data_IF_289636997718
#
_entry.id   IF_289636997718
#
_cell.length_a   1.000
_cell.length_b   1.000
_cell.length_c   1.000
_cell.angle_alpha   90.00
_cell.angle_beta   90.00
_cell.angle_gamma   90.00
#
_symmetry.space_group_name_H-M   'P 1'
#
loop_
_entity.id
_entity.type
_entity.pdbx_description
1 polymer ?
#
# COMPACT_ATOMS: atom_id res chain seq x y z
N UNK A 1 -55.77 28.32 -30.92
CA UNK A 1 -55.15 27.45 -31.73
C UNK A 1 -54.08 27.57 -32.44
N UNK A 2 -53.40 26.72 -32.08
CA UNK A 2 -51.99 26.04 -32.48
C UNK A 2 -51.86 25.24 -31.61
N UNK A 3 -51.37 23.61 -32.54
CA UNK A 3 -50.73 22.49 -31.96
C UNK A 3 -49.42 22.46 -31.66
N UNK A 4 -49.22 22.19 -30.41
CA UNK A 4 -47.83 21.45 -29.72
C UNK A 4 -47.87 20.43 -30.09
N UNK A 5 -46.85 19.61 -31.05
CA UNK A 5 -46.08 18.29 -30.53
C UNK A 5 -44.63 18.59 -30.98
N UNK A 6 -43.94 18.34 -29.56
CA UNK A 6 -42.44 18.00 -29.66
C UNK A 6 -42.38 16.90 -29.00
N UNK A 7 -41.52 15.59 -29.68
CA UNK A 7 -41.36 14.99 -29.39
C UNK A 7 -40.21 14.90 -28.53
N UNK A 8 -39.80 14.51 -26.70
CA UNK A 8 -38.04 14.67 -26.18
C UNK A 8 -37.93 12.81 -26.78
N UNK A 9 -36.98 13.00 -27.46
CA UNK A 9 -36.15 11.47 -27.56
C UNK A 9 -34.84 11.15 -26.50
N UNK A 10 -35.17 10.49 -25.56
CA UNK A 10 -34.32 10.33 -24.84
C UNK A 10 -33.06 9.44 -25.46
N UNK A 11 -32.13 10.00 -25.92
CA UNK A 11 -30.73 9.41 -26.29
C UNK A 11 -30.51 8.42 -25.31
N UNK A 12 -30.23 7.81 -24.86
CA UNK A 12 -29.38 6.49 -23.88
C UNK A 12 -28.36 6.48 -24.30
N UNK A 13 -27.14 7.58 -24.01
CA UNK A 13 -25.46 7.16 -24.44
C UNK A 13 -24.57 5.85 -24.18
N UNK A 14 -25.00 4.56 -24.58
CA UNK A 14 -23.65 3.99 -24.19
C UNK A 14 -22.03 3.86 -24.34
N UNK A 15 -21.82 4.74 -22.78
CA UNK A 15 -20.20 4.81 -23.07
C UNK A 15 -20.02 3.08 -22.89
N UNK A 16 -19.45 2.85 -23.77
CA UNK A 16 -18.26 1.94 -24.23
C UNK A 16 -17.17 2.09 -23.58
N UNK A 17 -17.25 1.66 -22.41
CA UNK A 17 -15.71 1.76 -21.57
C UNK A 17 -14.80 0.89 -22.58
N UNK A 18 -13.84 1.69 -23.07
CA UNK A 18 -12.70 1.32 -23.75
C UNK A 18 -11.89 0.45 -23.11
N UNK A 19 -11.26 -0.78 -22.97
CA UNK A 19 -10.36 -1.29 -21.76
C UNK A 19 -9.16 -1.18 -23.15
N UNK A 20 -8.58 -0.37 -22.34
CA UNK A 20 -7.10 0.12 -22.62
C UNK A 20 -6.50 -1.24 -22.89
N UNK A 21 -5.46 -1.73 -24.06
CA UNK A 21 -5.17 -2.63 -24.42
C UNK A 21 -4.40 -2.86 -23.62
N UNK A 22 -4.12 -4.04 -22.84
CA UNK A 22 -2.76 -4.92 -21.97
C UNK A 22 -1.35 -4.36 -22.92
N UNK A 23 -0.75 -2.77 -22.19
CA UNK A 23 0.74 -2.70 -22.42
C UNK A 23 1.30 -3.90 -22.67
N UNK A 24 2.34 -4.09 -23.74
CA UNK A 24 3.11 -4.75 -24.31
C UNK A 24 4.10 -4.79 -22.89
N UNK A 25 4.31 -6.09 -22.40
CA UNK A 25 5.17 -6.15 -21.31
C UNK A 25 7.00 -4.95 -22.28
N UNK A 26 7.06 -4.14 -20.47
CA UNK A 26 8.56 -3.57 -21.03
C UNK A 26 9.59 -4.31 -21.42
N UNK A 27 10.20 -3.80 -22.44
CA UNK A 27 11.24 -4.47 -23.04
C UNK A 27 12.34 -4.69 -22.54
N UNK A 28 12.62 -5.79 -21.81
CA UNK A 28 13.94 -5.26 -20.88
C UNK A 28 14.87 -5.96 -21.65
N UNK A 29 16.29 -4.84 -21.73
CA UNK A 29 17.64 -5.27 -21.86
C UNK A 29 18.06 -6.81 -21.72
N UNK A 30 18.16 -7.90 -22.75
CA UNK A 30 18.65 -8.84 -22.25
C UNK A 30 19.60 -9.18 -21.06
N UNK A 31 19.53 -9.73 -20.26
CA UNK A 31 20.72 -9.82 -19.61
C UNK A 31 21.68 -11.45 -19.87
N UNK A 32 22.89 -11.48 -18.99
CA UNK A 32 23.50 -12.56 -19.27
C UNK A 32 23.06 -13.59 -17.48
N UNK A 33 23.67 -14.30 -17.31
CA UNK A 33 23.09 -15.16 -15.92
C UNK A 33 23.71 -14.49 -14.93
N UNK A 34 23.18 -14.56 -13.67
CA UNK A 34 23.11 -14.09 -12.46
C UNK A 34 22.40 -14.68 -11.13
N UNK A 35 22.92 -14.01 -10.07
CA UNK A 35 22.43 -14.16 -9.05
C UNK A 35 21.26 -12.83 -8.25
N UNK A 36 20.17 -13.60 -8.36
CA UNK A 36 19.11 -12.51 -7.56
C UNK A 36 19.38 -12.35 -6.28
N UNK A 37 18.49 -11.08 -5.68
CA UNK A 37 18.68 -10.76 -4.71
C UNK A 37 18.04 -11.43 -3.79
N UNK A 38 17.72 -12.01 -2.64
CA UNK A 38 16.70 -12.09 -1.34
C UNK A 38 15.37 -11.62 -1.80
N UNK A 39 14.01 -12.15 -1.66
CA UNK A 39 13.30 -11.50 -1.01
C UNK A 39 13.35 -10.58 -0.01
N UNK A 40 12.79 -9.64 0.87
CA UNK A 40 13.05 -8.61 2.08
C UNK A 40 12.75 -10.01 2.85
N UNK A 41 13.51 -9.83 4.13
CA UNK A 41 13.27 -10.49 5.28
C UNK A 41 13.72 -11.81 5.22
N UNK A 42 14.23 -12.48 4.42
CA UNK A 42 15.29 -13.24 4.28
C UNK A 42 16.08 -14.11 4.73
N UNK A 43 16.76 -14.60 5.61
CA UNK A 43 17.95 -15.02 5.85
C UNK A 43 18.90 -16.68 5.51
N UNK A 44 19.57 -16.24 4.35
CA UNK A 44 20.26 -17.54 3.95
C UNK A 44 19.16 -18.59 3.27
N UNK A 45 18.82 -17.80 2.37
CA UNK A 45 18.40 -19.04 1.42
C UNK A 45 19.14 -19.82 0.71
N UNK A 46 19.01 -20.91 0.46
CA UNK A 46 20.17 -21.61 -0.08
C UNK A 46 20.55 -21.52 -1.76
N UNK A 47 21.55 -21.29 -1.54
CA UNK A 47 22.25 -20.44 -2.94
C UNK A 47 21.89 -21.11 -4.37
N UNK A 48 21.12 -21.96 -4.73
CA UNK A 48 20.80 -22.61 -5.87
C UNK A 48 19.88 -22.35 -6.76
N UNK A 49 18.56 -21.44 -5.08
CA UNK A 49 17.41 -21.59 -6.27
C UNK A 49 17.53 -19.76 -6.46
N UNK A 50 18.31 -19.22 -6.46
CA UNK A 50 18.69 -17.76 -6.33
C UNK A 50 19.61 -17.35 -7.90
N UNK A 51 20.06 -18.47 -8.37
CA UNK A 51 20.77 -18.29 -9.77
C UNK A 51 19.86 -18.08 -10.81
N UNK A 52 19.61 -17.27 -11.73
CA UNK A 52 18.97 -16.95 -12.74
C UNK A 52 19.21 -17.33 -13.87
N UNK A 53 19.81 -19.03 -14.56
CA UNK A 53 20.24 -19.05 -15.68
C UNK A 53 19.26 -20.28 -16.77
N UNK A 54 19.67 -20.26 -17.70
CA UNK A 54 18.73 -21.16 -18.71
C UNK A 54 17.85 -20.43 -18.66
N UNK A 55 16.60 -21.59 -18.96
CA UNK A 55 15.00 -21.68 -18.89
C UNK A 55 14.60 -20.17 -17.97
N UNK A 56 14.99 -20.01 -16.97
CA UNK A 56 14.74 -19.03 -16.08
C UNK A 56 15.14 -17.59 -16.40
N UNK A 57 16.68 -17.39 -17.14
CA UNK A 57 17.04 -16.41 -17.76
C UNK A 57 16.21 -16.41 -19.10
N UNK A 58 15.92 -16.84 -19.78
CA UNK A 58 14.71 -16.85 -20.94
C UNK A 58 13.85 -16.30 -20.17
N UNK A 59 13.00 -17.19 -19.28
CA UNK A 59 12.03 -16.13 -18.78
C UNK A 59 11.90 -15.10 -18.32
N UNK A 60 12.95 -14.76 -17.82
CA UNK A 60 13.13 -13.43 -16.96
C UNK A 60 13.54 -12.34 -18.31
N UNK A 61 14.51 -12.47 -19.22
CA UNK A 61 14.74 -11.56 -20.12
C UNK A 61 13.34 -11.39 -20.95
N UNK A 62 12.36 -12.44 -21.34
CA UNK A 62 11.36 -12.36 -21.85
C UNK A 62 10.29 -11.25 -20.87
N UNK A 63 10.77 -11.07 -19.80
CA UNK A 63 9.57 -9.73 -19.30
C UNK A 63 9.05 -10.48 -17.76
N UNK A 64 9.12 -11.91 -18.02
CA UNK A 64 8.21 -12.61 -17.44
C UNK A 64 8.86 -12.40 -15.59
N UNK A 65 8.21 -13.31 -14.33
CA UNK A 65 8.31 -13.00 -13.34
C UNK A 65 9.13 -14.64 -13.19
N UNK A 66 10.15 -14.52 -12.45
CA UNK A 66 10.70 -16.08 -12.19
C UNK A 66 10.91 -16.48 -10.79
N UNK A 67 9.76 -17.23 -10.19
CA UNK A 67 9.38 -17.88 -9.29
C UNK A 67 11.22 -18.22 -8.92
N UNK A 68 11.63 -18.47 -7.65
CA UNK A 68 12.63 -18.62 -6.72
C UNK A 68 12.50 -19.38 -5.62
N UNK A 69 12.34 -18.96 -4.57
CA UNK A 69 12.41 -20.07 -3.61
C UNK A 69 11.10 -20.43 -2.72
N UNK A 70 10.56 -20.72 -1.83
CA UNK A 70 9.20 -21.25 -1.32
C UNK A 70 7.92 -21.66 -2.42
N UNK A 71 8.48 -22.31 -3.14
CA UNK A 71 7.95 -23.12 -4.34
C UNK A 71 7.83 -24.45 -4.51
N UNK A 72 8.40 -25.17 -3.10
CA UNK A 72 8.50 -26.71 -3.10
C UNK A 72 7.41 -27.47 -2.67
N UNK A 73 7.40 -28.42 -3.46
CA UNK A 73 6.58 -29.97 -2.85
C UNK A 73 6.04 -29.87 -1.63
N UNK A 74 4.54 -29.86 -1.16
CA UNK A 74 4.78 -30.37 0.12
C UNK A 74 4.84 -31.90 0.75
N UNK A 75 6.02 -32.67 0.10
CA UNK A 75 6.67 -33.75 0.77
C UNK A 75 7.88 -33.46 1.91
N UNK A 76 8.22 -32.30 1.70
CA UNK A 76 9.30 -32.32 2.88
C UNK A 76 9.21 -30.88 4.21
N UNK A 77 8.06 -30.53 3.83
CA UNK A 77 7.37 -29.53 4.97
C UNK A 77 6.03 -29.40 5.27
N UNK A 78 6.21 -29.86 6.95
CA UNK A 78 5.05 -29.25 7.60
C UNK A 78 4.82 -27.76 7.84
N UNK A 79 3.68 -27.37 7.34
CA UNK A 79 2.96 -26.19 7.98
C UNK A 79 2.96 -24.70 7.56
N UNK A 80 3.86 -24.58 7.18
CA UNK A 80 4.20 -23.27 6.60
C UNK A 80 3.43 -22.61 5.42
N UNK A 81 2.60 -22.44 5.35
CA UNK A 81 1.85 -21.18 3.74
C UNK A 81 2.18 -22.16 2.58
N UNK A 82 1.92 -22.49 1.80
CA UNK A 82 1.71 -23.14 0.36
C UNK A 82 1.60 -22.35 -0.50
N UNK A 83 1.17 -21.20 -0.30
CA UNK A 83 0.90 -20.48 -1.46
C UNK A 83 2.08 -18.65 -1.20
N UNK A 84 2.93 -18.70 -0.35
CA UNK A 84 4.38 -17.20 -0.31
C UNK A 84 5.16 -18.36 -1.38
N UNK A 85 5.78 -17.24 -2.47
CA UNK A 85 6.76 -17.72 -3.50
C UNK A 85 7.62 -16.32 -3.81
N UNK A 86 8.71 -16.50 -3.10
CA UNK A 86 9.20 -15.40 -4.11
C UNK A 86 9.72 -15.60 -5.75
N UNK A 87 9.83 -14.68 -6.07
CA UNK A 87 10.15 -14.15 -7.14
C UNK A 87 10.84 -12.91 -7.81
N UNK A 88 11.38 -12.96 -9.02
CA UNK A 88 12.46 -11.59 -9.45
C UNK A 88 12.05 -11.38 -10.92
N UNK A 89 11.60 -10.52 -11.02
CA UNK A 89 11.46 -9.61 -12.02
C UNK A 89 12.34 -8.16 -12.72
N UNK A 90 12.03 -7.39 -13.81
CA UNK A 90 13.03 -6.20 -14.51
C UNK A 90 12.15 -5.55 -13.49
N UNK A 91 12.60 -4.09 -12.88
CA UNK A 91 12.02 -3.18 -12.53
C UNK A 91 12.54 -1.90 -13.61
N UNK A 92 11.64 -1.00 -14.62
CA UNK A 92 12.54 -0.45 -15.18
C UNK A 92 13.15 0.92 -14.94
N UNK A 93 14.24 1.21 -14.75
CA UNK A 93 15.79 2.21 -13.93
C UNK A 93 16.10 1.50 -13.02
N UNK A 94 15.58 0.36 -11.95
CA UNK A 94 16.22 -0.35 -11.08
C UNK A 94 16.87 -1.23 -11.39
N UNK A 95 16.30 -2.45 -12.12
CA UNK A 95 17.26 -3.81 -12.48
C UNK A 95 15.89 -4.84 -11.75
N UNK A 96 16.87 -5.82 -11.36
CA UNK A 96 16.21 -7.10 -11.17
C UNK A 96 16.19 -7.04 -9.55
N UNK A 97 14.28 -7.04 -9.41
CA UNK A 97 14.05 -6.92 -8.37
C UNK A 97 13.39 -8.16 -7.47
N UNK A 98 13.85 -8.99 -6.50
CA UNK A 98 12.78 -9.59 -5.72
C UNK A 98 11.88 -9.30 -4.86
N UNK A 99 10.78 -9.51 -4.87
CA UNK A 99 9.54 -9.93 -4.44
C UNK A 99 8.66 -10.52 -3.99
N UNK A 100 7.97 -10.71 -2.54
CA UNK A 100 7.64 -11.85 -2.15
C UNK A 100 5.45 -11.77 -3.22
N UNK A 101 5.55 -13.02 -3.44
CA UNK A 101 4.62 -13.11 -4.31
C UNK A 101 3.49 -14.09 -3.55
N UNK A 102 2.30 -14.00 -3.53
CA UNK A 102 0.94 -14.43 -2.56
C UNK A 102 0.04 -15.18 -3.50
N UNK A 103 -0.65 -15.91 -3.44
CA UNK A 103 -1.42 -17.34 -3.95
C UNK A 103 -3.02 -16.44 -3.70
N UNK A 104 -3.58 -16.10 -4.67
CA UNK A 104 -5.01 -15.97 -4.47
C UNK A 104 -5.63 -17.55 -4.30
N UNK A 105 -5.78 -18.86 -4.81
CA UNK A 105 -6.41 -19.62 -5.40
C UNK A 105 -5.65 -21.10 -4.31
N UNK A 106 -6.21 -20.98 -3.12
CA UNK A 106 -5.79 -21.76 -2.35
C UNK A 106 -5.68 -23.70 -2.71
N UNK A 107 -6.60 -23.85 -4.13
CA UNK A 107 -7.20 -25.08 -4.02
C UNK A 107 -5.96 -25.66 -6.14
N UNK A 108 -5.39 -25.02 -6.25
CA UNK A 108 -4.50 -25.25 -7.69
C UNK A 108 -3.14 -25.01 -7.43
N UNK A 109 -2.47 -25.85 -8.15
CA UNK A 109 -1.11 -26.03 -7.86
C UNK A 109 -0.32 -25.27 -8.59
N UNK A 110 0.73 -24.76 -7.40
CA UNK A 110 1.75 -23.06 -7.40
C UNK A 110 2.21 -23.24 -8.59
N UNK A 111 2.56 -24.62 -9.69
CA UNK A 111 3.46 -24.13 -11.17
C UNK A 111 4.79 -23.22 -10.46
N UNK A 112 5.20 -23.30 -9.81
CA UNK A 112 6.11 -22.11 -9.46
C UNK A 112 7.59 -23.14 -9.29
N UNK A 113 7.60 -24.47 -9.94
CA UNK A 113 9.07 -25.44 -9.11
C UNK A 113 9.71 -25.50 -10.34
N UNK A 114 10.97 -25.99 -9.89
CA UNK A 114 12.16 -25.73 -11.40
C UNK A 114 12.11 -27.45 -11.85
N UNK A 115 11.87 -28.07 -12.37
CA UNK A 115 12.17 -29.14 -13.09
C UNK A 115 13.76 -29.41 -13.14
N UNK A 116 14.52 -31.06 -12.86
CA UNK A 116 15.14 -31.06 -13.21
C UNK A 116 16.43 -30.57 -13.92
N UNK A 117 15.47 -30.45 -15.46
CA UNK A 117 16.04 -29.11 -16.41
C UNK A 117 15.99 -28.21 -16.31
N UNK A 118 15.89 -27.64 -15.22
CA UNK A 118 15.64 -26.19 -15.05
C UNK A 118 14.28 -25.05 -15.57
N UNK A 119 13.57 -26.07 -16.04
CA UNK A 119 12.26 -25.16 -16.53
C UNK A 119 11.23 -25.01 -15.25
N UNK A 120 10.00 -24.27 -15.29
CA UNK A 120 9.32 -24.00 -14.99
C UNK A 120 7.71 -25.01 -14.78
N UNK A 121 7.30 -25.69 -13.89
CA UNK A 121 6.34 -26.57 -13.42
C UNK A 121 6.12 -27.02 -11.93
N UNK A 122 5.54 -28.22 -11.90
CA UNK A 122 5.14 -28.76 -10.76
C UNK A 122 5.49 -30.50 -11.01
N UNK A 123 5.57 -31.06 -9.79
CA UNK A 123 5.40 -32.39 -9.72
C UNK A 123 3.98 -32.79 -9.21
N UNK A 124 3.51 -34.11 -9.55
CA UNK A 124 2.43 -35.10 -9.71
C UNK A 124 2.05 -35.82 -8.45
N UNK A 125 3.60 -36.24 -8.33
CA UNK A 125 4.21 -37.47 -7.33
C UNK A 125 4.55 -38.23 -7.98
N UNK A 126 4.39 -38.20 -9.47
CA UNK A 126 5.04 -39.41 -10.19
C UNK A 126 5.49 -38.62 -11.57
N UNK A 127 5.37 -37.64 -12.16
CA UNK A 127 5.94 -37.17 -12.87
C UNK A 127 5.99 -35.73 -12.99
N UNK A 128 7.18 -34.92 -13.48
CA UNK A 128 7.44 -33.22 -13.81
C UNK A 128 6.06 -32.96 -14.90
N UNK A 129 5.40 -31.60 -14.56
CA UNK A 129 4.45 -31.12 -16.00
C UNK A 129 5.25 -29.79 -15.82
N UNK A 130 5.62 -29.44 -16.82
CA UNK A 130 6.01 -28.22 -17.47
C UNK A 130 4.74 -27.17 -17.96
N UNK A 131 4.46 -26.41 -17.24
CA UNK A 131 3.61 -25.45 -17.43
C UNK A 131 4.33 -24.28 -18.22
N UNK A 132 5.78 -23.91 -18.30
CA UNK A 132 6.03 -22.86 -18.97
C UNK A 132 6.00 -21.75 -17.71
N UNK A 133 6.75 -20.03 -18.78
CA UNK A 133 6.82 -19.08 -17.98
C UNK A 133 5.56 -18.35 -17.19
N UNK A 134 5.51 -18.12 -16.03
CA UNK A 134 4.54 -17.39 -15.32
C UNK A 134 4.19 -16.21 -15.61
N UNK A 135 3.52 -15.59 -16.37
CA UNK A 135 2.96 -14.94 -17.53
C UNK A 135 1.82 -13.64 -16.80
N UNK A 136 2.49 -12.51 -16.95
CA UNK A 136 2.03 -11.38 -16.49
C UNK A 136 0.14 -11.07 -17.28
N UNK A 137 -0.60 -11.07 -16.35
CA UNK A 137 -2.29 -10.73 -16.57
C UNK A 137 -2.12 -9.44 -16.22
N UNK A 138 -3.52 -8.58 -16.97
CA UNK A 138 -4.01 -7.42 -16.86
C UNK A 138 -4.82 -7.50 -15.44
N UNK A 139 -5.18 -8.62 -14.94
CA UNK A 139 -6.32 -8.70 -13.57
C UNK A 139 -5.93 -9.94 -13.40
N UNK A 140 -6.89 -10.60 -12.04
CA UNK A 140 -7.01 -11.71 -11.80
C UNK A 140 -8.77 -12.28 -12.16
N UNK A 141 -8.83 -12.87 -13.21
CA UNK A 141 -9.61 -13.14 -14.22
C UNK A 141 -11.07 -13.83 -12.92
N UNK A 142 -10.32 -14.79 -11.84
CA UNK A 142 -10.87 -15.46 -10.73
C UNK A 142 -11.72 -14.15 -9.48
N UNK A 143 -11.24 -13.12 -10.18
CA UNK A 143 -11.83 -11.94 -8.83
C UNK A 143 -11.99 -11.09 -9.41
N UNK A 144 -13.32 -10.57 -8.37
CA UNK A 144 -13.92 -9.31 -8.55
C UNK A 144 -13.03 -7.86 -8.55
N UNK A 145 -13.54 -6.82 -9.31
CA UNK A 145 -12.58 -5.78 -8.79
C UNK A 145 -12.26 -5.58 -7.28
N UNK A 146 -13.52 -5.27 -6.47
CA UNK A 146 -13.22 -5.16 -4.69
C UNK A 146 -12.18 -6.32 -4.20
N UNK A 147 -12.50 -7.57 -4.77
CA UNK A 147 -11.61 -8.47 -4.02
C UNK A 147 -10.20 -8.13 -4.78
N UNK A 148 -9.55 -7.82 -5.89
CA UNK A 148 -8.30 -7.18 -6.42
C UNK A 148 -8.09 -6.24 -5.31
N UNK A 149 -8.63 -5.01 -4.96
CA UNK A 149 -8.52 -3.96 -4.44
C UNK A 149 -8.13 -4.32 -2.82
N UNK A 150 -9.21 -5.16 -2.38
CA UNK A 150 -8.31 -5.67 -1.02
C UNK A 150 -6.67 -6.56 -0.79
N UNK A 151 -6.96 -7.14 -1.72
CA UNK A 151 -5.51 -7.93 -2.26
C UNK A 151 -4.35 -6.95 -2.37
N UNK A 152 -4.37 -5.98 -3.17
CA UNK A 152 -3.65 -5.35 -3.19
C UNK A 152 -3.18 -4.33 -1.88
N UNK A 153 -4.29 -3.75 -1.49
CA UNK A 153 -4.03 -2.99 0.08
C UNK A 153 -3.27 -3.72 1.08
N UNK A 154 -3.60 -5.33 1.42
CA UNK A 154 -3.16 -6.49 2.38
C UNK A 154 -1.41 -6.74 2.02
N UNK A 155 -0.62 -6.63 0.78
CA UNK A 155 0.47 -6.39 0.00
C UNK A 155 1.50 -5.09 0.94
N UNK A 156 0.38 -4.01 0.90
CA UNK A 156 0.95 -2.82 0.65
C UNK A 156 1.17 -2.16 2.18
N UNK A 157 0.09 -3.21 2.85
CA UNK A 157 0.35 -2.69 4.60
C UNK A 157 0.49 -3.87 4.87
N UNK A 158 0.91 -3.74 6.21
CA UNK A 158 0.50 -4.82 7.80
C UNK A 158 -0.46 -4.72 8.08
N UNK A 159 -1.23 -5.67 8.10
CA UNK A 159 -2.62 -6.04 8.87
C UNK A 159 -2.39 -6.95 10.23
N UNK A 160 -3.49 -6.42 11.40
CA UNK A 160 -3.51 -7.26 12.07
C UNK A 160 -4.14 -8.37 11.83
N UNK A 161 -3.79 -9.61 12.62
CA UNK A 161 -3.92 -10.84 12.57
C UNK A 161 -4.15 -11.51 13.74
N UNK A 162 -5.46 -12.11 13.91
CA UNK A 162 -6.05 -13.34 14.93
C UNK A 162 -5.74 -14.56 14.23
N UNK A 163 -5.66 -15.63 14.86
CA UNK A 163 -5.25 -17.12 14.50
C UNK A 163 -6.87 -17.67 14.85
N UNK A 164 -7.27 -18.76 14.06
CA UNK A 164 -8.37 -19.68 14.78
C UNK A 164 -8.16 -19.61 16.31
N UNK A 165 -7.25 -19.50 17.32
CA UNK A 165 -7.40 -20.31 18.46
C UNK A 165 -7.05 -18.04 19.20
N UNK A 166 -7.26 -17.53 18.34
CA UNK A 166 -7.43 -15.68 19.33
C UNK A 166 -6.19 -15.57 19.49
N UNK A 167 -4.78 -16.24 19.22
CA UNK A 167 -3.80 -15.68 19.37
C UNK A 167 -3.92 -14.64 17.91
N UNK A 168 -3.49 -13.05 18.86
CA UNK A 168 -3.09 -11.96 18.14
C UNK A 168 -1.29 -12.06 17.09
N UNK A 169 -1.29 -11.51 15.62
CA UNK A 169 -0.18 -11.57 15.50
C UNK A 169 -0.26 -10.44 14.44
N UNK A 170 1.13 -10.23 13.41
CA UNK A 170 0.48 -9.69 12.14
C UNK A 170 0.98 -10.12 11.07
N UNK A 171 0.25 -9.47 9.99
CA UNK A 171 0.04 -10.03 8.50
C UNK A 171 1.14 -9.35 8.04
N UNK A 172 2.79 -9.33 7.76
CA UNK A 172 3.28 -8.56 6.41
C UNK A 172 4.61 -9.53 6.21
N UNK A 173 5.65 -8.95 5.45
CA UNK A 173 6.73 -9.41 5.10
C UNK A 173 7.61 -9.33 6.65
N UNK A 174 7.65 -8.93 7.51
CA UNK A 174 8.63 -9.02 8.64
C UNK A 174 9.16 -10.32 9.00
N UNK A 175 8.64 -11.32 9.30
CA UNK A 175 9.00 -13.07 9.25
C UNK A 175 8.18 -13.84 8.24
N UNK A 176 8.59 -15.20 8.46
CA UNK A 176 7.97 -16.36 7.97
C UNK A 176 6.89 -16.72 8.16
N UNK A 177 6.65 -16.36 9.65
CA UNK A 177 4.86 -16.85 10.19
C UNK A 177 4.27 -15.36 9.70
N UNK A 178 4.65 -13.98 9.75
CA UNK A 178 3.71 -12.73 9.14
C UNK A 178 3.22 -13.15 7.81
N UNK A 179 4.33 -14.02 7.05
CA UNK A 179 4.10 -13.70 5.49
C UNK A 179 2.74 -15.47 5.59
N UNK A 180 3.02 -15.92 6.29
CA UNK A 180 1.71 -17.39 6.34
C UNK A 180 0.57 -16.36 6.86
N UNK A 181 0.75 -15.84 7.67
CA UNK A 181 -0.59 -15.06 8.46
C UNK A 181 -1.44 -14.10 7.23
N UNK A 182 -0.23 -13.30 5.96
CA UNK A 182 -0.74 -12.65 4.95
C UNK A 182 -1.58 -13.13 3.96
N UNK A 183 -0.82 -14.16 3.35
CA UNK A 183 -0.99 -15.46 2.94
C UNK A 183 -2.90 -16.01 3.20
N UNK A 184 -2.86 -16.42 4.28
CA UNK A 184 -4.14 -16.73 4.67
C UNK A 184 -5.65 -15.28 4.56
N UNK A 185 -4.75 -14.09 4.58
CA UNK A 185 -5.60 -12.84 4.59
C UNK A 185 -5.68 -12.52 3.08
N UNK A 186 -4.73 -12.68 2.08
CA UNK A 186 -4.86 -13.33 0.55
C UNK A 186 -6.13 -13.80 0.28
N UNK A 187 -6.37 -15.28 0.75
CA UNK A 187 -7.34 -16.12 1.12
C UNK A 187 -8.58 -15.65 1.39
N UNK A 188 -8.79 -15.03 2.59
CA UNK A 188 -10.03 -14.68 2.94
C UNK A 188 -10.34 -13.26 1.96
N UNK A 189 -9.61 -12.81 1.14
CA UNK A 189 -9.99 -11.28 0.60
C UNK A 189 -10.55 -12.12 -1.33
N UNK A 190 -10.16 -13.22 -1.36
CA UNK A 190 -10.22 -13.96 -2.50
C UNK A 190 -11.07 -15.00 -2.18
N UNK A 191 -11.80 -15.54 -1.27
CA UNK A 191 -12.97 -16.14 -0.75
C UNK A 191 -12.66 -17.37 -0.99
N UNK A 192 -11.11 -17.74 -0.43
CA UNK A 192 -11.02 -19.07 -0.55
C UNK A 192 -10.69 -19.42 1.07
N UNK A 193 -10.65 -18.32 2.24
CA UNK A 193 -10.17 -18.53 3.46
C UNK A 193 -10.70 -19.30 4.41
N UNK A 194 -9.94 -19.38 5.90
CA UNK A 194 -10.93 -20.38 6.51
C UNK A 194 -12.05 -19.56 7.78
N UNK A 195 -13.15 -19.64 7.46
CA UNK A 195 -14.38 -18.45 8.01
C UNK A 195 -14.00 -18.06 8.96
N UNK A 196 -13.99 -18.61 10.17
CA UNK A 196 -13.65 -17.84 11.21
C UNK A 196 -12.71 -17.20 11.18
N UNK A 197 -11.30 -17.01 10.89
CA UNK A 197 -9.88 -16.34 10.65
C UNK A 197 -10.55 -15.29 9.55
N UNK A 198 -10.80 -15.52 8.49
CA UNK A 198 -11.54 -14.82 7.96
C UNK A 198 -12.48 -13.47 8.41
N UNK A 199 -13.57 -14.00 8.80
CA UNK A 199 -14.60 -12.77 9.79
C UNK A 199 -13.77 -12.09 10.61
N UNK A 200 -12.81 -12.40 11.64
CA UNK A 200 -12.46 -11.89 12.74
C UNK A 200 -11.12 -10.81 12.50
N UNK A 201 -10.70 -11.55 11.12
CA UNK A 201 -9.37 -10.09 10.69
C UNK A 201 -9.46 -9.47 9.20
N UNK A 202 -11.11 -10.09 8.48
CA UNK A 202 -11.31 -9.00 7.16
C UNK A 202 -13.13 -9.10 7.36
N UNK A 203 -13.44 -9.32 8.24
CA UNK A 203 -15.08 -9.44 8.59
C UNK A 203 -15.26 -7.79 7.23
N UNK A 204 -17.17 -7.58 7.25
CA UNK A 204 -17.47 -6.72 6.30
C UNK A 204 -16.77 -5.49 7.00
N UNK A 205 -17.22 -5.27 8.07
CA UNK A 205 -16.73 -3.91 8.48
C UNK A 205 -15.16 -3.27 8.03
N UNK A 206 -14.60 -4.17 8.05
CA UNK A 206 -12.95 -3.81 7.52
C UNK A 206 -12.75 -4.11 6.32
N UNK A 207 -13.25 -4.67 5.31
CA UNK A 207 -13.50 -5.14 4.39
C UNK A 207 -13.72 -3.54 3.33
N UNK A 208 -15.34 -3.12 3.97
CA UNK A 208 -16.06 -2.03 3.59
C UNK A 208 -14.67 -0.84 3.95
N UNK A 209 -13.73 -0.63 5.03
CA UNK A 209 -12.96 0.40 5.44
C UNK A 209 -11.86 0.47 4.39
N UNK A 210 -11.34 -0.84 4.00
CA UNK A 210 -10.09 -1.19 3.08
C UNK A 210 -10.48 -0.40 1.72
N UNK A 211 -11.67 -0.50 1.73
CA UNK A 211 -12.23 -0.93 -0.48
C UNK A 211 -12.30 0.81 -0.16
N UNK A 212 -13.36 1.46 0.65
CA UNK A 212 -13.30 3.07 1.28
C UNK A 212 -11.67 3.75 0.93
N UNK A 213 -10.92 3.11 1.50
CA UNK A 213 -9.21 3.75 1.19
C UNK A 213 -8.94 3.03 -0.34
N UNK A 214 -8.98 2.38 -0.80
CA UNK A 214 -8.48 1.68 -1.62
C UNK A 214 -9.28 2.43 -3.33
N UNK A 215 -10.56 2.96 -3.11
CA UNK A 215 -11.49 3.42 -3.91
C UNK A 215 -11.53 5.05 -3.68
N UNK A 216 -10.54 5.53 -2.78
CA UNK A 216 -10.76 7.32 -2.57
C UNK A 216 -9.86 7.74 -3.83
N UNK A 217 -9.84 8.55 -4.21
CA UNK A 217 -9.04 9.59 -4.66
C UNK A 217 -8.06 10.50 -4.01
N UNK A 218 -6.51 9.63 -3.61
CA UNK A 218 -5.35 10.24 -2.87
C UNK A 218 -5.33 11.69 -2.83
N UNK A 219 -5.16 12.65 -2.03
CA UNK A 219 -5.20 13.63 -2.04
C UNK A 219 -4.37 14.39 -0.53
N UNK A 220 -3.37 14.77 -0.52
CA UNK A 220 -2.76 15.71 0.23
C UNK A 220 -2.23 17.16 0.42
N UNK A 221 -2.56 18.37 0.77
CA UNK A 221 -2.24 19.66 0.79
C UNK A 221 -1.52 19.92 2.00
N UNK A 222 -0.56 20.64 1.82
CA UNK A 222 -0.33 21.94 3.01
C UNK A 222 -0.50 23.34 2.43
N UNK A 223 -1.23 24.12 3.64
CA UNK A 223 -1.27 25.46 3.76
C UNK A 223 0.04 26.16 4.15
N UNK A 224 -0.10 27.60 3.81
CA UNK A 224 0.66 28.24 4.83
C UNK A 224 -0.53 29.09 5.99
N UNK A 225 -0.04 29.23 6.80
CA UNK A 225 -0.20 30.26 8.36
C UNK A 225 -0.95 31.45 7.56
N UNK A 226 -1.98 31.65 8.32
CA UNK A 226 -2.36 33.10 7.62
C UNK A 226 -1.92 34.22 7.89
N UNK A 227 -1.06 34.43 8.43
CA UNK A 227 0.47 35.77 8.66
C UNK A 227 1.28 35.08 7.62
N UNK A 228 1.87 35.67 6.72
CA UNK A 228 2.82 35.09 5.86
C UNK A 228 4.35 35.87 5.95
N UNK A 229 4.15 36.83 7.13
CA UNK A 229 5.23 36.75 8.25
C UNK A 229 4.82 37.02 9.63
N UNK A 230 5.75 36.40 10.55
CA UNK A 230 6.08 35.80 12.28
C UNK A 230 7.22 36.05 12.42
N UNK A 231 6.82 37.00 14.04
CA UNK A 231 8.43 36.92 14.60
C UNK A 231 9.22 35.90 14.90
N UNK A 232 10.37 35.56 14.99
CA UNK A 232 11.45 34.90 15.41
C UNK A 232 10.88 34.70 17.21
N UNK A 233 10.70 33.46 17.47
CA UNK A 233 10.15 32.76 18.76
C UNK A 233 8.99 32.71 18.51
N UNK A 234 8.12 33.24 17.84
CA UNK A 234 6.06 33.00 17.87
C UNK A 234 6.38 31.64 17.15
N UNK A 235 4.75 31.49 16.82
CA UNK A 235 4.12 30.48 16.33
C UNK A 235 3.49 30.32 15.08
N UNK A 236 3.69 29.85 14.20
CA UNK A 236 3.30 29.75 12.58
C UNK A 236 2.47 28.28 12.65
N UNK A 237 1.53 28.26 12.00
CA UNK A 237 0.59 27.49 12.17
C UNK A 237 0.45 26.99 11.16
N UNK A 238 0.23 25.78 10.48
CA UNK A 238 0.14 25.32 9.10
C UNK A 238 -1.08 24.78 9.27
N UNK A 239 -1.64 24.50 8.07
CA UNK A 239 -2.80 23.08 7.99
C UNK A 239 -2.41 22.02 7.01
N UNK A 240 -2.42 21.13 7.69
CA UNK A 240 -2.13 19.82 6.35
C UNK A 240 -3.54 19.38 6.58
N UNK A 241 -4.04 19.25 5.13
CA UNK A 241 -4.95 18.59 5.25
C UNK A 241 -5.04 17.06 4.19
N UNK A 242 -5.43 15.63 4.58
CA UNK A 242 -5.36 14.56 3.82
C UNK A 242 -6.15 13.63 4.13
N UNK A 243 -5.93 12.44 3.02
CA UNK A 243 -7.46 11.50 3.39
C UNK A 243 -6.19 10.37 3.01
N UNK A 244 -4.91 10.14 3.55
CA UNK A 244 -4.05 9.20 3.72
C UNK A 244 -3.71 8.47 5.36
N UNK A 245 -4.93 8.32 5.45
CA UNK A 245 -5.27 7.34 6.74
C UNK A 245 -4.12 6.16 7.06
N UNK A 246 -3.61 6.58 8.29
CA UNK A 246 -2.89 5.64 8.66
C UNK A 246 -1.55 5.24 8.10
N UNK A 247 -1.42 6.05 6.89
CA UNK A 247 -0.46 6.03 5.91
C UNK A 247 0.74 7.01 6.93
N UNK A 248 2.30 6.95 7.27
CA UNK A 248 2.95 7.65 7.74
C UNK A 248 3.10 8.72 6.67
N UNK A 249 3.28 9.84 6.98
CA UNK A 249 3.58 11.35 6.17
C UNK A 249 4.97 11.19 6.47
N UNK A 250 5.76 11.58 5.92
CA UNK A 250 7.00 12.30 5.82
C UNK A 250 6.81 14.19 6.00
N UNK A 251 7.19 14.57 7.35
CA UNK A 251 7.46 15.77 7.61
C UNK A 251 9.05 16.73 7.40
N UNK A 252 9.04 16.86 6.74
CA UNK A 252 10.35 18.00 6.57
C UNK A 252 10.29 19.10 6.87
N UNK A 253 11.34 19.83 7.44
CA UNK A 253 12.01 21.29 7.75
C UNK A 253 13.03 21.90 7.91
N UNK A 254 13.46 22.84 7.83
CA UNK A 254 14.67 23.40 8.18
C UNK A 254 14.87 22.60 9.58
N UNK A 255 16.63 22.80 9.64
CA UNK A 255 17.06 22.27 11.06
C UNK A 255 17.12 23.30 12.47
N UNK A 256 16.61 24.41 11.82
CA UNK A 256 16.48 25.67 12.32
C UNK A 256 14.68 25.95 12.85
N UNK A 257 14.04 25.10 12.92
CA UNK A 257 12.66 25.08 13.14
C UNK A 257 12.27 24.42 13.84
N UNK A 258 11.37 24.25 14.83
CA UNK A 258 10.60 23.06 15.61
C UNK A 258 9.54 23.06 15.19
N UNK A 259 8.67 21.67 14.96
CA UNK A 259 7.64 21.56 14.51
C UNK A 259 7.27 20.53 15.49
N UNK A 260 5.46 21.44 15.58
CA UNK A 260 4.76 19.88 17.33
C UNK A 260 3.84 19.80 16.33
N UNK A 261 2.98 19.41 16.90
CA UNK A 261 1.00 19.30 16.68
C UNK A 261 0.74 20.32 17.71
N UNK A 262 -0.30 20.99 16.62
CA UNK A 262 -0.66 22.33 17.76
C UNK A 262 -1.93 21.34 18.76
N UNK A 263 -2.74 20.40 17.82
CA UNK A 263 -3.43 19.83 19.41
C UNK A 263 -3.17 18.64 19.29
N UNK A 264 -2.54 18.04 20.24
CA UNK A 264 -2.13 16.65 20.53
C UNK A 264 -3.37 15.70 20.84
N UNK A 265 -3.53 14.56 20.33
CA UNK A 265 -4.58 13.71 20.11
C UNK A 265 -6.11 13.67 19.26
N UNK A 266 -6.01 15.22 18.42
CA UNK A 266 -6.70 15.34 17.66
C UNK A 266 -7.18 14.37 16.57
N UNK A 267 -6.93 12.83 16.81
CA UNK A 267 -6.59 11.58 15.68
C UNK A 267 -5.49 11.95 15.15
N UNK A 268 -4.62 12.55 15.37
CA UNK A 268 -2.96 12.55 14.37
C UNK A 268 -2.14 12.46 15.90
N UNK A 269 -0.64 11.88 14.94
CA UNK A 269 0.11 11.69 15.97
C UNK A 269 1.57 12.15 14.97
N UNK A 270 2.35 12.71 15.58
CA UNK A 270 3.83 13.34 15.18
C UNK A 270 4.92 12.50 16.09
N UNK A 271 5.60 11.75 15.27
CA UNK A 271 6.92 11.22 16.24
C UNK A 271 8.08 11.55 15.15
N UNK A 272 9.02 11.79 15.58
CA UNK A 272 9.87 12.91 15.10
C UNK A 272 9.40 13.47 13.72
N UNK A 273 9.61 13.10 12.77
CA UNK A 273 9.66 13.96 11.30
C UNK A 273 8.35 12.85 10.83
N UNK A 274 7.85 12.10 11.34
CA UNK A 274 6.35 11.03 10.99
C UNK A 274 5.08 11.71 11.79
N UNK A 275 4.62 12.01 10.53
CA UNK A 275 3.10 12.61 10.75
C UNK A 275 2.06 11.08 10.54
N UNK A 276 1.25 10.78 11.23
CA UNK A 276 0.48 9.40 11.03
C UNK A 276 -1.48 10.26 11.16
N UNK A 277 -2.17 10.24 10.39
CA UNK A 277 -3.81 10.77 10.38
C UNK A 277 -4.40 9.62 10.66
N UNK A 278 -5.34 9.56 11.51
CA UNK A 278 -6.06 8.85 11.58
C UNK A 278 -7.62 8.83 10.93
N UNK A 279 -8.19 8.48 10.70
CA UNK A 279 -9.52 8.63 10.14
C UNK A 279 -10.01 7.60 9.03
N UNK A 280 -11.18 7.89 8.39
CA UNK A 280 -12.23 6.43 7.57
C UNK A 280 -12.72 7.60 6.46
N UNK A 281 -13.00 6.64 4.75
CA UNK A 281 -13.60 7.65 4.15
C UNK A 281 -12.88 8.14 3.13
N UNK A 282 -13.75 9.46 2.36
CA UNK A 282 -12.98 9.95 1.05
C UNK A 282 -12.24 11.25 1.03
N UNK A 283 -13.32 12.00 2.36
CA UNK A 283 -12.91 13.39 2.57
C UNK A 283 -11.77 13.55 3.54
N UNK A 284 -11.05 14.67 3.23
CA UNK A 284 -9.34 14.94 3.95
C UNK A 284 -10.29 15.42 5.50
N UNK A 285 -9.00 14.61 6.34
CA UNK A 285 -9.13 15.52 7.85
C UNK A 285 -7.87 16.41 7.77
N UNK A 286 -8.04 17.47 8.51
CA UNK A 286 -7.42 18.89 8.59
C UNK A 286 -6.84 18.55 9.78
N UNK A 287 -5.25 18.72 9.77
CA UNK A 287 -4.06 18.80 11.00
C UNK A 287 -3.50 19.92 11.01
N UNK A 288 -3.47 20.28 12.11
CA UNK A 288 -2.63 21.58 12.42
C UNK A 288 -1.15 21.63 12.96
N UNK A 289 -0.07 22.03 12.07
CA UNK A 289 0.86 21.94 12.36
C UNK A 289 1.84 23.01 13.37
N UNK A 290 2.72 23.18 14.45
CA UNK A 290 2.84 24.32 15.03
C UNK A 290 4.44 24.48 14.85
N UNK A 291 4.86 25.35 13.97
CA UNK A 291 6.11 25.80 14.10
C UNK A 291 6.62 26.96 14.69
N UNK A 292 7.63 26.81 15.02
CA UNK A 292 8.82 27.79 15.49
C UNK A 292 10.36 27.89 14.90
N UNK A 293 10.64 29.39 15.03
CA UNK A 293 11.91 29.60 14.78
C UNK A 293 12.75 30.28 15.45
N UNK A 294 13.78 30.08 16.15
CA UNK A 294 14.39 31.04 16.95
C UNK A 294 15.18 32.13 16.02
N UNK A 295 15.48 31.84 14.61
CA UNK A 295 16.48 32.85 14.00
C UNK A 295 15.51 33.52 12.73
N UNK A 296 15.66 34.38 12.09
CA UNK A 296 14.88 34.63 11.38
C UNK A 296 15.19 34.30 9.73
N UNK A 297 14.35 34.00 9.00
CA UNK A 297 14.33 33.48 7.77
C UNK A 297 12.90 33.02 6.86
N UNK A 298 13.55 32.43 6.40
CA UNK A 298 12.14 31.71 5.65
C UNK A 298 12.22 30.19 6.06
N UNK A 299 10.74 29.27 6.58
CA UNK A 299 11.09 28.14 6.90
C UNK A 299 9.55 27.79 5.55
N UNK A 300 10.58 26.50 4.92
CA UNK A 300 8.76 26.15 4.21
C UNK A 300 9.20 24.89 4.94
N UNK A 301 7.59 24.17 5.22
CA UNK A 301 7.31 22.83 5.64
C UNK A 301 6.35 22.10 4.13
N UNK A 302 7.56 20.82 3.86
CA UNK A 302 6.91 20.08 3.11
C UNK A 302 6.26 19.07 3.82
N UNK A 303 5.39 18.41 3.26
CA UNK A 303 4.67 16.76 3.79
C UNK A 303 4.64 15.94 2.76
N UNK A 304 5.32 15.15 2.44
CA UNK A 304 5.14 13.50 1.50
C UNK A 304 4.41 12.64 2.00
N UNK A 305 3.76 11.71 1.21
CA UNK A 305 3.32 10.74 1.87
C UNK A 305 3.28 9.34 0.44
N UNK A 306 2.72 8.04 0.78
CA UNK A 306 2.65 7.03 -0.58
C UNK A 306 1.67 6.67 -0.08
N UNK A 307 0.33 7.22 -1.00
CA UNK A 307 -0.58 6.62 -1.49
C UNK A 307 -0.79 5.08 -1.30
N UNK A 308 -2.28 4.64 -1.17
CA UNK A 308 -1.87 2.92 -1.21
C UNK A 308 -2.38 3.04 -3.09
N UNK A 309 -1.64 2.19 -3.76
CA UNK A 309 -2.32 1.99 -5.24
C UNK A 309 -2.92 0.86 -5.75
N UNK A 310 -3.56 0.62 -6.63
CA UNK A 310 -4.58 -0.98 -6.94
C UNK A 310 -3.17 -1.09 -8.66
N UNK A 311 -2.29 0.19 -8.97
CA UNK A 311 -2.18 0.01 -10.08
C UNK A 311 -0.77 -0.61 -10.49
N UNK A 312 -0.12 -0.79 -9.08
CA UNK A 312 1.27 -1.31 -9.64
C UNK A 312 1.03 -2.73 -8.87
N UNK A 313 0.02 -3.54 -8.70
CA UNK A 313 -0.21 -4.87 -8.14
C UNK A 313 -0.17 -5.39 -9.21
N UNK A 314 0.45 -6.96 -9.72
CA UNK A 314 0.78 -7.45 -10.64
C UNK A 314 0.37 -8.84 -10.15
N UNK A 315 -0.54 -9.56 -11.31
CA UNK A 315 -1.05 -10.59 -11.45
C UNK A 315 0.29 -11.57 -12.68
N UNK A 316 0.47 -12.57 -11.99
CA UNK A 316 0.84 -13.92 -12.95
C UNK A 316 0.48 -15.40 -12.78
N UNK A 317 0.46 -16.06 -13.64
CA UNK A 317 0.11 -17.02 -14.08
C UNK A 317 0.90 -18.05 -15.32
N UNK A 318 1.24 -19.22 -14.77
CA UNK A 318 2.35 -20.18 -16.18
C UNK A 318 0.99 -20.68 -16.84
N UNK A 319 -0.10 -21.32 -16.19
CA UNK A 319 -0.94 -21.83 -16.72
C UNK A 319 -2.17 -21.86 -16.39
N UNK A 320 -3.43 -22.17 -16.99
CA UNK A 320 -4.70 -22.13 -16.08
C UNK A 320 -4.57 -22.99 -15.06
N UNK A 321 -4.05 -24.31 -14.87
CA UNK A 321 -4.53 -25.09 -13.98
C UNK A 321 -3.59 -24.61 -12.52
N UNK A 322 -3.18 -23.72 -12.68
CA UNK A 322 -2.32 -22.93 -11.77
C UNK A 322 -2.67 -21.80 -11.05
N UNK A 323 -1.78 -21.53 -9.85
CA UNK A 323 -2.58 -20.23 -8.69
C UNK A 323 -2.06 -19.23 -9.34
N UNK A 324 -2.96 -18.04 -9.72
CA UNK A 324 -2.53 -17.09 -9.54
C UNK A 324 -1.73 -16.46 -8.52
N UNK A 325 -0.45 -16.05 -8.68
CA UNK A 325 0.06 -14.82 -7.58
C UNK A 325 -0.54 -13.74 -7.88
N UNK A 326 -0.21 -12.89 -6.83
CA UNK A 326 -0.30 -11.37 -6.53
C UNK A 326 0.86 -10.68 -6.11
N UNK A 327 1.71 -9.86 -6.83
CA UNK A 327 3.02 -9.06 -5.99
C UNK A 327 2.84 -7.61 -6.56
N UNK A 328 3.17 -7.19 -5.27
CA UNK A 328 3.00 -5.50 -5.68
C UNK A 328 4.31 -4.90 -5.73
N UNK A 329 4.71 -3.89 -6.92
CA UNK A 329 5.62 -3.25 -7.46
C UNK A 329 6.54 -2.10 -6.21
N UNK A 330 7.27 -2.50 -5.28
CA UNK A 330 7.85 -1.71 -3.72
C UNK A 330 8.24 -0.35 -4.79
N UNK A 331 8.82 -0.63 -5.45
CA UNK A 331 9.67 0.53 -5.91
C UNK A 331 9.92 1.51 -7.00
N UNK A 332 8.41 1.85 -7.10
CA UNK A 332 8.10 2.88 -8.08
C UNK A 332 6.62 3.52 -7.82
N UNK A 333 6.32 3.63 -6.48
CA UNK A 333 5.26 4.38 -5.62
C UNK A 333 5.38 5.80 -6.26
N UNK A 334 4.07 6.18 -6.66
CA UNK A 334 3.75 7.35 -6.86
C UNK A 334 3.52 8.64 -5.33
N UNK A 335 5.13 9.40 -5.20
CA UNK A 335 4.38 9.88 -4.04
C UNK A 335 4.00 11.48 -4.02
N UNK A 336 2.39 11.42 -2.99
CA UNK A 336 1.95 12.69 -2.72
C UNK A 336 2.97 13.74 -1.64
N UNK A 337 3.06 14.79 -2.66
CA UNK A 337 3.94 16.02 -1.60
C UNK A 337 3.54 17.38 -1.82
N UNK A 338 3.62 18.22 -1.07
CA UNK A 338 3.06 19.35 -0.89
C UNK A 338 3.48 20.44 -0.29
N UNK A 339 3.71 21.51 -0.28
CA UNK A 339 4.94 22.16 0.43
C UNK A 339 4.12 23.59 0.97
N UNK A 340 4.09 24.41 1.98
CA UNK A 340 4.21 26.09 2.73
C UNK A 340 5.06 26.13 2.74
N UNK A 341 4.96 27.94 2.79
CA UNK A 341 6.33 28.56 3.21
C UNK A 341 5.55 29.18 4.28
N UNK A 342 6.51 30.30 5.65
CA UNK A 342 6.55 31.52 6.25
C UNK A 342 7.49 32.09 6.41
N UNK A 343 7.75 33.14 6.65
CA UNK A 343 8.64 34.21 6.61
C UNK A 343 9.11 34.70 8.43
N UNK A 344 10.02 33.81 8.97
CA UNK A 344 10.41 34.86 10.50
C UNK A 344 11.06 35.80 10.40
N UNK A 345 10.85 36.91 11.37
CA UNK A 345 11.24 38.10 10.95
C UNK A 345 12.23 39.04 12.65
N UNK A 346 12.95 39.31 12.43
CA UNK A 346 13.87 39.68 13.46
C UNK A 346 13.09 41.00 14.39
N UNK A 347 12.16 40.05 15.71
CA UNK A 347 11.97 40.79 16.58
C UNK A 347 10.35 40.87 16.46
N UNK A 348 9.76 40.90 17.56
CA UNK A 348 7.90 40.91 17.29
C UNK A 348 7.27 42.00 15.95
N UNK A 349 6.31 41.08 15.29
CA UNK A 349 5.75 41.93 14.24
C UNK A 349 4.76 42.66 14.90
N UNK A 350 5.23 44.03 14.43
CA UNK A 350 3.92 44.81 15.08
C UNK A 350 3.02 45.19 13.80
N UNK A 351 1.59 44.70 14.56
CA UNK A 351 0.70 44.38 13.72
C UNK A 351 0.08 45.43 13.95
N UNK A 352 0.12 46.17 12.74
CA UNK A 352 -0.35 47.54 12.60
C UNK A 352 -1.66 47.28 12.46
N UNK A 353 -2.76 48.15 13.79
CA UNK A 353 -4.19 47.50 13.19
C UNK A 353 -4.48 48.49 11.70
N UNK A 354 -5.31 47.31 11.13
CA UNK A 354 -5.83 47.84 9.90
C UNK A 354 -6.86 48.82 10.23
N UNK A 355 -6.54 49.96 10.01
CA UNK A 355 -7.67 51.29 10.63
C UNK A 355 -8.59 50.78 9.54
N UNK A 356 -9.20 50.45 9.30
CA UNK A 356 -10.73 50.57 8.96
C UNK A 356 -11.53 51.93 8.63
N UNK A 357 -10.98 52.49 7.68
CA UNK A 357 -11.41 53.71 7.20
C UNK A 357 -13.04 53.55 7.19
N UNK A 358 -13.81 54.19 7.37
CA UNK A 358 -15.35 54.42 7.65
C UNK A 358 -15.51 54.44 6.49
N UNK A 359 -16.00 53.60 5.70
CA UNK A 359 -16.50 53.93 4.73
C UNK A 359 -18.04 54.65 4.19
N UNK A 360 -18.03 55.67 3.83
CA UNK A 360 -18.73 57.00 4.25
C UNK A 360 -19.74 56.47 3.07
N UNK A 361 -20.99 55.19 3.34
CA UNK A 361 -22.06 54.59 2.15
C UNK A 361 -22.65 56.02 2.30
N UNK A 362 -22.17 56.66 0.72
CA UNK A 362 -23.63 57.63 0.06
C UNK A 362 -24.81 56.71 -0.11
N UNK A 363 -25.52 57.49 0.22
CA UNK A 363 -27.03 57.29 -0.12
C UNK A 363 -27.60 57.07 -1.13
N UNK A 364 -27.27 55.79 -1.66
CA UNK A 364 -28.01 55.15 -3.02
C UNK A 364 -29.55 55.05 -2.98
N UNK A 365 -30.20 56.23 -3.53
CA UNK A 365 -31.83 57.01 -4.18
C UNK A 365 -32.00 55.42 -4.62
N UNK A 366 -32.25 54.23 -3.94
CA UNK A 366 -32.87 52.81 -4.91
C UNK A 366 -34.50 53.40 -5.32
N UNK A 367 -34.33 53.37 -6.47
CA UNK A 367 -35.76 53.67 -7.23
C UNK A 367 -37.10 52.15 -7.03
N UNK A 368 -38.19 52.39 -6.27
CA UNK A 368 -38.61 51.35 -6.18
C UNK A 368 -39.36 50.11 -7.69
N UNK A 369 -38.23 49.20 -7.84
CA UNK A 369 -38.45 48.17 -8.79
C UNK A 369 -39.91 47.48 -8.36
N UNK A 370 -41.06 47.36 -9.04
CA UNK A 370 -41.96 46.61 -8.78
C UNK A 370 -41.47 44.90 -9.14
N UNK A 371 -41.58 44.22 -8.09
CA UNK A 371 -41.22 43.17 -8.79
C UNK A 371 -42.80 42.45 -9.10
N UNK A 372 -43.12 42.07 -10.27
CA UNK A 372 -44.60 40.62 -10.26
C UNK A 372 -44.14 39.46 -9.75
N UNK A 373 -44.68 39.16 -8.70
CA UNK A 373 -45.23 37.64 -8.28
C UNK A 373 -46.10 37.07 -9.14
N UNK A 374 -44.19 36.06 -9.76
CA UNK A 374 -45.69 34.93 -10.76
C UNK A 374 -45.91 33.61 -10.16
N UNK A 375 -46.87 33.66 -9.48
CA UNK A 375 -47.52 32.04 -8.93
C UNK A 375 -47.07 31.31 -9.61
N UNK A 376 -46.66 30.57 -8.64
CA UNK A 376 -46.36 29.06 -9.39
C UNK A 376 -47.35 27.73 -8.34
N UNK A 377 -48.62 27.42 -8.97
CA UNK A 377 -49.52 26.36 -8.66
C UNK A 377 -48.53 25.43 -8.16
N UNK A 378 -48.88 25.13 -7.32
CA UNK A 378 -48.80 23.83 -6.42
C UNK A 378 -49.15 22.71 -6.99
N UNK A 379 -49.12 21.55 -7.75
CA UNK A 379 -49.81 20.12 -8.27
C UNK A 379 -49.28 19.61 -6.76
N UNK A 380 -50.41 18.73 -6.20
CA UNK A 380 -50.03 17.47 -5.67
C UNK A 380 -49.17 16.14 -6.02
N UNK A 381 -48.58 15.75 -6.08
CA UNK A 381 -48.15 14.24 -6.77
C UNK A 381 -48.72 13.41 -5.58
N UNK A 382 -49.65 12.55 -5.84
CA UNK A 382 -49.94 11.20 -4.73
C UNK A 382 -49.04 10.02 -4.87
N UNK A 383 -49.03 10.22 -3.06
CA UNK A 383 -48.18 9.16 -2.58
C UNK A 383 -48.87 7.65 -2.62
N UNK A 384 -48.49 6.53 -3.42
CA UNK A 384 -48.94 4.90 -2.91
C UNK A 384 -48.29 4.41 -1.30
N UNK A 385 -49.59 4.10 -1.21
CA UNK A 385 -49.33 3.41 0.49
C UNK A 385 -49.49 1.63 0.01
N UNK A 386 -48.62 0.57 0.36
CA UNK A 386 -49.39 -0.23 0.35
C UNK A 386 -48.93 -1.15 1.75
N UNK A 387 -50.57 -1.54 1.83
CA UNK A 387 -50.57 -2.23 3.53
C UNK A 387 -51.75 -3.57 2.85
N UNK A 388 -52.04 -4.48 3.61
CA UNK A 388 -51.13 -5.93 3.95
C UNK A 388 -52.12 -6.90 3.38
N UNK A 389 -50.91 -8.40 3.42
CA UNK A 389 -51.95 -9.43 4.01
C UNK A 389 -51.93 -10.52 2.89
N UNK A 390 -51.73 -11.79 3.23
CA UNK A 390 -51.36 -13.22 2.73
C UNK A 390 -50.90 -14.17 3.64
N UNK A 391 -51.41 -14.59 4.40
CA UNK A 391 -50.66 -15.77 5.14
C UNK A 391 -51.17 -17.52 3.54
N UNK A 392 -50.05 -18.22 4.14
CA UNK A 392 -50.40 -19.27 2.94
C UNK A 392 -48.88 -20.70 3.86
N UNK A 393 -49.60 -21.44 4.56
CA UNK A 393 -48.64 -22.61 4.90
C UNK A 393 -48.89 -24.05 3.84
N UNK A 394 -47.74 -24.06 3.86
CA UNK A 394 -47.41 -25.84 3.02
C UNK A 394 -46.06 -26.06 2.99
N UNK A 395 -46.42 -27.72 4.28
CA UNK A 395 -45.29 -28.47 4.77
C UNK A 395 -44.32 -29.59 3.15
N UNK A 396 -43.05 -30.08 3.89
CA UNK A 396 -42.92 -31.37 3.65
C UNK A 396 -41.87 -31.83 1.87
N UNK A 397 -41.67 -32.50 1.70
CA UNK A 397 -41.00 -33.68 2.94
C UNK A 397 -39.32 -33.72 3.15
N UNK A 398 -38.82 -34.76 3.82
CA UNK A 398 -37.39 -35.27 3.91
C UNK A 398 -36.93 -35.45 2.82
N UNK A 399 -35.32 -35.30 3.42
CA UNK A 399 -34.03 -36.43 2.99
C UNK A 399 -33.13 -35.78 4.03
N UNK A 400 -32.35 -36.63 4.47
CA UNK A 400 -31.86 -37.81 3.89
C UNK A 400 -29.77 -38.05 4.81
N UNK A 401 -29.66 -38.68 5.89
CA UNK A 401 -28.69 -38.41 6.49
C UNK A 401 -27.21 -39.00 5.16
N UNK A 402 -26.54 -38.14 6.30
CA UNK A 402 -24.87 -38.77 6.24
C UNK A 402 -23.91 -38.36 7.05
N UNK A 403 -23.07 -39.57 7.46
CA UNK A 403 -22.59 -39.96 9.09
C UNK A 403 -21.75 -38.50 9.59
N UNK A 404 -21.87 -39.06 10.94
CA UNK A 404 -21.04 -37.82 11.77
C UNK A 404 -19.82 -39.00 12.03
N UNK A 405 -18.67 -38.10 11.04
CA UNK A 405 -17.20 -38.67 11.93
C UNK A 405 -16.86 -38.58 13.70
N UNK A 406 -17.57 -39.16 14.07
CA UNK A 406 -17.06 -39.36 15.68
C UNK A 406 -14.97 -39.14 15.49
N UNK A 407 -14.09 -37.69 16.07
CA UNK A 407 -13.12 -37.79 16.23
C UNK A 407 -12.19 -38.39 17.57
N UNK A 408 -11.54 -39.16 17.66
CA UNK A 408 -11.20 -39.49 19.04
C UNK A 408 -10.68 -38.46 19.76
N UNK A 409 -11.11 -38.32 21.16
CA UNK A 409 -10.66 -37.05 21.86
C UNK A 409 -8.74 -37.20 22.48
N UNK A 410 -8.02 -36.13 22.31
CA UNK A 410 -6.67 -35.97 22.20
C UNK A 410 -6.37 -36.96 23.80
N UNK A 411 -5.77 -37.90 24.06
CA UNK A 411 -5.03 -38.19 25.31
C UNK A 411 -3.76 -37.01 25.57
N UNK A 412 -3.96 -36.86 26.59
CA UNK A 412 -3.08 -36.02 27.74
C UNK A 412 -2.57 -36.83 28.53
N UNK A 413 -1.32 -37.02 28.72
CA UNK A 413 -0.18 -37.49 29.94
C UNK A 413 0.71 -38.66 29.19
N UNK A 414 1.87 -37.49 29.89
CA UNK A 414 2.66 -38.05 29.79
C UNK A 414 4.27 -37.76 29.98
N UNK A 415 4.79 -36.73 30.94
CA UNK A 415 6.24 -36.27 30.22
C UNK A 415 7.17 -37.42 30.89
N UNK A 416 8.49 -37.52 30.15
CA UNK A 416 9.68 -37.61 30.44
C UNK A 416 10.75 -36.85 30.13
N UNK A 417 11.41 -36.55 31.54
CA UNK A 417 12.91 -35.31 31.35
C UNK A 417 14.34 -36.15 30.62
N UNK A 418 14.73 -35.03 29.99
CA UNK A 418 16.41 -35.13 29.61
C UNK A 418 16.87 -36.67 29.59
N UNK A 419 18.04 -36.52 29.13
CA UNK A 419 19.55 -36.77 29.07
C UNK A 419 19.64 -38.44 27.93
N UNK A 420 20.86 -38.20 27.34
CA UNK A 420 21.62 -39.32 26.53
C UNK A 420 21.72 -39.84 25.75
N UNK A 421 22.90 -39.39 24.75
CA UNK A 421 22.90 -39.98 23.86
C UNK A 421 23.20 -39.94 22.07
N UNK A 422 23.90 -39.03 22.00
CA UNK A 422 24.98 -39.22 20.69
C UNK A 422 25.82 -39.96 20.24
N UNK A 423 25.70 -40.85 18.97
CA UNK A 423 26.78 -41.28 18.18
C UNK A 423 26.95 -40.81 17.07
N UNK A 424 28.54 -40.08 16.13
CA UNK A 424 28.59 -40.54 15.45
C UNK A 424 28.12 -39.77 13.80
N UNK A 425 28.24 -39.16 13.07
CA UNK A 425 30.02 -38.92 12.81
C UNK A 425 30.08 -38.80 11.45
N UNK A 426 30.18 -37.59 11.04
CA UNK A 426 30.85 -37.02 9.38
C UNK A 426 31.96 -36.55 9.86
N UNK A 427 33.25 -36.71 8.76
CA UNK A 427 34.27 -36.45 8.60
C UNK A 427 34.21 -35.22 7.47
N UNK A 428 34.95 -33.88 8.07
CA UNK A 428 34.97 -32.91 7.09
C UNK A 428 36.58 -32.93 5.97
N UNK A 429 36.01 -32.46 5.37
CA UNK A 429 37.50 -32.61 4.49
C UNK A 429 37.85 -31.08 4.53
N UNK A 430 39.49 -30.80 5.00
CA UNK A 430 39.57 -29.26 5.15
C UNK A 430 40.31 -28.93 3.72
N UNK A 431 39.49 -27.95 3.12
CA UNK A 431 39.79 -27.15 2.06
C UNK A 431 40.26 -25.21 2.47
N UNK A 432 40.84 -24.68 2.45
CA UNK A 432 41.50 -23.68 3.06
C UNK A 432 41.16 -22.56 1.91
N UNK A 433 40.47 -21.94 2.27
CA UNK A 433 39.54 -20.50 1.78
C UNK A 433 40.40 -19.38 1.98
N UNK A 434 41.07 -18.53 1.07
CA UNK A 434 41.66 -17.22 1.34
C UNK A 434 41.07 -16.34 1.80
N UNK A 435 41.90 -14.98 2.04
CA UNK A 435 41.55 -13.72 3.17
C UNK A 435 40.01 -13.49 2.95
N UNK A 436 39.73 -13.13 3.82
CA UNK A 436 38.04 -12.02 3.36
C UNK A 436 39.00 -10.54 3.44
N UNK A 437 38.46 -9.40 1.95
CA UNK A 437 38.59 -7.89 2.55
C UNK A 437 37.75 -7.66 3.42
N UNK A 438 38.18 -7.02 3.95
CA UNK A 438 36.91 -5.87 5.25
C UNK A 438 36.46 -4.92 3.85
N UNK A 439 35.75 -4.92 4.39
CA UNK A 439 35.20 -3.57 3.88
C UNK A 439 33.65 -2.92 4.44
N UNK A 440 33.88 -2.20 5.23
CA UNK A 440 33.49 -0.53 5.76
C UNK A 440 32.07 -0.55 6.49
N UNK A 441 32.58 -0.62 7.78
CA UNK A 441 31.97 -0.07 9.17
C UNK A 441 31.52 1.27 8.84
N UNK A 442 29.96 1.39 8.87
CA UNK A 442 28.83 2.45 8.54
C UNK A 442 27.99 2.72 10.13
N UNK A 443 28.68 3.05 11.09
CA UNK A 443 28.04 3.31 12.18
C UNK A 443 26.41 4.32 12.01
N UNK A 444 25.39 4.58 12.70
CA UNK A 444 25.80 4.91 14.31
C UNK A 444 25.18 4.71 15.00
N UNK A 445 25.57 4.60 16.08
CA UNK A 445 24.43 4.16 17.74
C UNK A 445 24.96 5.53 18.43
N UNK A 446 23.68 6.57 18.65
CA UNK A 446 24.06 7.45 19.65
C UNK A 446 24.47 6.99 21.35
N UNK A 447 25.87 7.50 21.56
CA UNK A 447 25.93 7.52 23.20
C UNK A 447 26.55 8.88 23.30
N UNK A 448 25.60 9.61 24.21
CA UNK A 448 25.79 11.35 24.90
C UNK A 448 26.71 11.15 25.64
N UNK A 449 27.61 12.19 25.52
CA UNK A 449 28.42 12.73 27.15
C UNK A 449 29.48 13.90 26.45
N UNK A 450 29.11 15.15 26.93
CA UNK A 450 29.28 16.47 26.71
C UNK A 450 31.19 17.04 26.43
N UNK A 451 31.05 18.53 27.01
CA UNK A 451 31.52 19.39 25.41
C UNK A 451 32.77 19.24 26.34
N UNK A 452 33.76 19.84 24.97
CA UNK A 452 34.87 20.50 25.01
C UNK A 452 35.29 21.37 23.50
N UNK A 453 35.31 22.69 23.95
CA UNK A 453 35.66 23.75 23.77
C UNK A 453 36.99 23.76 22.16
N UNK A 454 36.68 23.88 21.22
CA UNK A 454 38.13 24.14 19.99
C UNK A 454 37.54 24.93 19.13
N UNK A 455 37.75 26.23 18.82
CA UNK A 455 37.87 27.08 17.77
C UNK A 455 39.26 26.48 16.66
N UNK A 456 38.82 26.43 15.75
CA UNK A 456 39.47 27.44 14.42
C UNK A 456 38.65 27.45 13.15
N UNK A 457 38.72 28.06 12.12
CA UNK A 457 38.79 28.74 10.76
C UNK A 457 38.96 27.99 9.52
N UNK A 458 37.83 28.36 8.96
CA UNK A 458 38.15 28.97 6.99
C UNK A 458 38.55 28.14 6.33
N UNK A 459 37.59 28.20 5.82
CA UNK A 459 37.48 27.02 4.13
C UNK A 459 36.60 27.88 3.04
N UNK A 460 36.82 29.41 2.06
CA UNK A 460 36.40 29.19 0.78
C UNK A 460 36.82 28.37 0.36
N UNK A 461 35.41 27.99 -0.76
CA UNK A 461 35.67 27.35 -2.14
C UNK A 461 33.98 27.91 -2.49
N UNK A 462 34.12 28.49 -3.69
CA UNK A 462 33.29 29.10 -4.70
C UNK A 462 33.37 28.68 -6.26
N UNK A 463 32.24 27.83 -7.02
CA UNK A 463 31.90 27.67 -8.11
C UNK A 463 31.86 26.23 -8.80
N UNK A 464 30.76 25.77 -9.31
CA UNK A 464 29.91 26.34 -10.24
C UNK A 464 28.52 25.70 -10.44
N UNK A 465 27.63 26.31 -11.34
CA UNK A 465 26.58 26.09 -11.61
C UNK A 465 26.68 25.79 -13.12
N UNK A 466 25.79 24.54 -13.43
CA UNK A 466 25.28 24.58 -15.04
C UNK A 466 24.73 22.68 -15.46
N UNK A 467 23.50 22.83 -15.29
CA UNK A 467 22.52 23.19 -16.12
C UNK A 467 21.32 22.33 -16.52
N UNK A 468 20.25 23.54 -16.86
CA UNK A 468 18.87 23.00 -17.43
C UNK A 468 18.35 21.80 -17.02
N UNK A 469 16.95 21.79 -16.38
CA UNK A 469 15.75 20.83 -16.86
C UNK A 469 14.49 21.80 -17.00
N UNK A 470 13.98 22.06 -18.45
CA UNK A 470 12.98 22.89 -18.46
C UNK A 470 11.28 22.28 -17.47
N UNK A 471 10.73 22.93 -17.11
CA UNK A 471 9.35 22.55 -16.55
C UNK A 471 8.96 23.64 -17.18
N UNK A 472 7.70 23.12 -18.13
CA UNK A 472 6.91 24.00 -18.57
C UNK A 472 5.27 23.85 -18.10
N UNK A 473 5.26 25.05 -17.37
CA UNK A 473 3.63 25.01 -16.25
C UNK A 473 2.74 25.72 -17.56
N UNK A 474 2.27 24.72 -17.54
CA UNK A 474 0.51 25.65 -18.13
C UNK A 474 -0.27 26.04 -17.42
N UNK A 475 -0.43 27.33 -17.49
CA UNK A 475 -1.43 28.09 -16.99
C UNK A 475 -2.82 27.78 -17.95
N UNK A 476 -4.08 27.42 -16.95
CA UNK A 476 -5.31 27.83 -17.81
C UNK A 476 -6.17 29.03 -16.77
N UNK A 477 -6.11 29.57 -17.59
CA UNK A 477 -7.31 30.52 -17.23
C UNK A 477 -8.71 30.32 -17.73
N UNK A 478 -9.33 30.24 -16.60
CA UNK A 478 -11.05 30.62 -16.72
C UNK A 478 -11.52 30.69 -15.38
#
# INVERSE_FOLDING_TARGET
MSSVLSMIVLMFGITAALAAPAGAAPVVPPREAFTASECENTNGSGVGDLDIDRARLADYNDGQIVPMYYNRHPDVMEAIAPGTVCGVFEVPGVGPTSEWMYCTDKHLDVCGQTTPDGESGYWTGTEWVVTGSAKQLSGNPRLSEDQQLLVSYLLQNPHTYIDENGVAGIADNGNSWNRSNRQELVWCASGNGAGKVCQENLGQEERERILAIMKSTPALTVSAPERSEIGAGETATFSVSTNLYGIPLTVTAPATAAVTLCEPGAGATLTGNTLTVAGTGTAGTEVRLCVTAETPGDVTISVAGQPNSHEKIRWNQADPVCQVFASFESELPARLSDDASVTFLDGPVTTTPVTTTPVTTTPVTTTPVTTTKTNTAIIPIPIPIPIPGGTGSSGGPTQGGAPSYVNPAPNNGGGQTNNGGHPGGYSTPTGTIGGRPTAIDGGTADQSSGPHIGIAVAGLGVIAVAGCGVIAIRRSRT
#
